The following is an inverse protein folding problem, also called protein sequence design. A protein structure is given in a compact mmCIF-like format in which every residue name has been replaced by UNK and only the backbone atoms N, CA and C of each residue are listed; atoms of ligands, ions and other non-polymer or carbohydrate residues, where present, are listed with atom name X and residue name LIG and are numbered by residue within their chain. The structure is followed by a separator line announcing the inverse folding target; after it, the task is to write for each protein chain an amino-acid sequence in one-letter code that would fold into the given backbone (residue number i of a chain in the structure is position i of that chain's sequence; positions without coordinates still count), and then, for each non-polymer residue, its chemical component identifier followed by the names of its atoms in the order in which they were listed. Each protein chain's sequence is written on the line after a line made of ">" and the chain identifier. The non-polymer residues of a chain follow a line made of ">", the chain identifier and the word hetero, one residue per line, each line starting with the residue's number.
data_IF_808464058805
#
_entry.id   IF_808464058805
#
_cell.length_a   1.000
_cell.length_b   1.000
_cell.length_c   1.000
_cell.angle_alpha   90.00
_cell.angle_beta   90.00
_cell.angle_gamma   90.00
#
_symmetry.space_group_name_H-M   'P 1'
#
loop_
_entity.id
_entity.type
_entity.pdbx_description
1 polymer ?
#
# COMPACT_ATOMS: atom_id res chain seq x y z
N UNK A 1 -6.05 -51.84 5.19
CA UNK A 1 -6.35 -50.80 4.78
C UNK A 1 -6.05 -49.87 5.97
N UNK A 2 -5.08 -49.45 6.68
CA UNK A 2 -4.30 -48.48 7.70
C UNK A 2 -3.78 -47.47 7.06
N UNK A 3 -3.02 -47.62 5.84
CA UNK A 3 -2.01 -46.75 5.70
C UNK A 3 -2.59 -45.77 4.71
N UNK A 4 -3.39 -45.86 4.31
CA UNK A 4 -4.21 -44.59 3.04
C UNK A 4 -4.61 -43.80 3.83
N UNK A 5 -5.39 -43.45 5.21
CA UNK A 5 -6.03 -42.61 5.66
C UNK A 5 -4.35 -41.61 5.80
N UNK A 6 -3.33 -42.19 6.60
CA UNK A 6 -2.53 -41.02 6.78
C UNK A 6 -1.48 -40.54 5.98
N UNK A 7 -1.74 -40.92 4.80
CA UNK A 7 -1.17 -40.24 3.64
C UNK A 7 -2.17 -39.03 3.23
N UNK A 8 -3.43 -39.16 3.21
CA UNK A 8 -4.43 -38.28 2.90
C UNK A 8 -4.41 -36.76 3.98
N UNK A 9 -4.29 -37.37 5.35
CA UNK A 9 -4.40 -36.25 6.32
C UNK A 9 -3.03 -35.74 6.00
N UNK A 10 -2.00 -35.63 5.19
CA UNK A 10 -0.55 -35.18 5.20
C UNK A 10 -0.99 -34.20 3.95
N UNK A 11 -1.53 -34.68 2.86
CA UNK A 11 -1.80 -33.76 1.51
C UNK A 11 -2.94 -32.84 1.79
N UNK A 12 -3.74 -33.03 2.89
CA UNK A 12 -4.75 -31.73 3.30
C UNK A 12 -3.76 -31.28 4.02
N UNK A 13 -2.73 -30.92 5.00
CA UNK A 13 -2.31 -29.94 5.57
C UNK A 13 -1.28 -29.23 4.96
N UNK A 14 -0.88 -29.56 3.59
CA UNK A 14 -0.23 -28.96 2.71
C UNK A 14 -1.16 -27.88 1.65
N UNK A 15 -2.16 -28.84 1.21
CA UNK A 15 -3.13 -27.36 0.55
C UNK A 15 -3.72 -26.78 1.53
N UNK A 16 -4.12 -27.09 2.83
CA UNK A 16 -4.18 -25.42 3.72
C UNK A 16 -3.44 -24.64 3.74
N UNK A 17 -2.24 -24.91 3.81
CA UNK A 17 -0.91 -23.96 4.13
C UNK A 17 -1.05 -22.69 2.85
N UNK A 18 -0.96 -23.61 1.65
CA UNK A 18 -1.28 -22.77 -0.03
C UNK A 18 -2.39 -21.94 0.03
N UNK A 19 -3.24 -21.98 0.80
CA UNK A 19 -4.52 -21.12 0.39
C UNK A 19 -4.33 -19.92 1.65
N UNK A 20 -3.57 -20.16 2.77
CA UNK A 20 -2.99 -19.02 3.84
C UNK A 20 -2.37 -18.17 2.88
N UNK A 21 -1.24 -18.21 2.26
CA UNK A 21 -0.65 -18.07 1.74
C UNK A 21 -0.80 -16.61 0.44
N UNK A 22 -1.60 -16.66 -0.08
CA UNK A 22 -2.36 -15.56 -1.07
C UNK A 22 -3.57 -15.09 0.24
N UNK A 23 -3.59 -15.20 1.14
CA UNK A 23 -5.03 -14.24 1.38
C UNK A 23 -4.48 -12.98 2.17
N UNK A 24 -3.02 -12.65 2.33
CA UNK A 24 -2.57 -11.32 2.71
C UNK A 24 -2.06 -10.63 1.77
N UNK A 25 -2.00 -11.17 0.33
CA UNK A 25 -1.34 -10.32 -0.98
C UNK A 25 -3.01 -9.20 -1.16
N UNK A 26 -3.05 -8.81 -0.65
CA UNK A 26 -4.07 -7.37 -0.94
C UNK A 26 -3.53 -7.02 -2.35
N UNK A 27 -4.08 -6.80 -3.08
CA UNK A 27 -4.00 -5.67 -4.22
C UNK A 27 -3.39 -4.73 -4.22
N UNK A 28 -2.09 -3.87 -3.98
CA UNK A 28 -2.47 -2.74 -3.92
C UNK A 28 -2.89 -1.70 -5.26
N UNK A 29 -4.05 -1.40 -5.18
CA UNK A 29 -5.00 -0.69 -5.91
C UNK A 29 -3.98 0.25 -6.85
N UNK A 30 -3.39 0.29 -8.27
CA UNK A 30 -2.54 0.91 -8.89
C UNK A 30 -3.56 2.56 -8.81
N UNK A 31 -4.59 2.74 -8.92
CA UNK A 31 -6.10 3.85 -8.42
C UNK A 31 -6.01 4.30 -7.10
N UNK A 32 -4.88 3.77 -6.12
CA UNK A 32 -4.82 4.56 -5.02
C UNK A 32 -4.57 6.15 -5.09
N UNK A 33 -6.02 6.97 -4.65
CA UNK A 33 -5.75 8.12 -4.89
C UNK A 33 -5.06 8.60 -3.34
N UNK A 34 -4.43 9.33 -2.92
CA UNK A 34 -3.22 9.79 -2.26
C UNK A 34 -3.35 11.10 -1.99
N UNK A 35 -3.14 11.68 -0.83
CA UNK A 35 -3.26 13.34 -0.47
C UNK A 35 -1.94 13.70 -0.26
N UNK A 36 -1.83 14.98 -1.13
CA UNK A 36 -0.68 16.11 -0.52
C UNK A 36 -1.61 17.25 0.16
N UNK A 37 -0.36 17.80 0.96
CA UNK A 37 -0.43 19.04 1.35
C UNK A 37 -0.24 20.43 0.73
N UNK A 38 -1.03 20.74 0.32
CA UNK A 38 -0.41 22.38 -0.82
C UNK A 38 -1.02 23.12 0.32
N UNK A 39 0.19 24.41 0.51
CA UNK A 39 0.16 25.42 1.06
C UNK A 39 -0.98 26.36 0.99
N UNK A 40 -1.50 26.11 -0.09
CA UNK A 40 -2.11 27.41 -0.72
C UNK A 40 -3.97 26.60 -0.27
N UNK A 41 -4.39 25.46 -0.84
CA UNK A 41 -5.43 24.43 -1.26
C UNK A 41 -5.44 23.60 0.53
N UNK A 42 -4.81 23.39 0.90
CA UNK A 42 -5.00 22.11 2.02
C UNK A 42 -4.15 20.99 1.25
N UNK A 43 -5.39 19.99 2.38
CA UNK A 43 -4.87 18.57 1.64
C UNK A 43 -5.71 18.50 -0.17
N UNK A 44 -4.73 18.28 -1.20
CA UNK A 44 -5.60 17.92 -2.46
C UNK A 44 -5.00 16.40 -2.66
N UNK A 45 -5.99 15.78 -3.22
CA UNK A 45 -6.29 14.02 -4.13
C UNK A 45 -5.29 14.58 -4.85
N UNK A 46 -4.48 13.48 -5.17
CA UNK A 46 -3.36 12.99 -6.22
C UNK A 46 -3.38 11.85 -6.37
N UNK A 47 -3.16 11.44 -7.97
CA UNK A 47 -2.60 9.77 -7.88
C UNK A 47 -1.04 9.82 -7.59
N UNK A 48 -1.00 8.35 -6.97
CA UNK A 48 0.26 8.13 -7.06
C UNK A 48 1.15 7.45 -8.49
N UNK A 49 2.07 8.23 -8.58
CA UNK A 49 3.14 7.98 -9.56
C UNK A 49 2.26 8.79 -10.89
N UNK A 50 1.56 10.22 -11.00
CA UNK A 50 1.11 11.10 -11.42
C UNK A 50 2.13 11.99 -11.81
N UNK A 51 2.07 12.77 -12.92
CA UNK A 51 2.23 14.14 -12.88
C UNK A 51 2.02 15.45 -12.56
N UNK A 52 1.21 14.98 -11.55
CA UNK A 52 0.25 16.40 -11.37
C UNK A 52 0.99 17.11 -10.07
N UNK A 53 2.05 16.28 -9.49
CA UNK A 53 2.83 16.78 -8.31
C UNK A 53 4.28 16.05 -8.41
N UNK A 54 5.25 17.08 -7.52
CA UNK A 54 6.28 16.93 -7.09
C UNK A 54 6.57 16.77 -5.81
N UNK A 55 7.76 15.96 -5.22
CA UNK A 55 8.25 16.25 -3.72
C UNK A 55 9.31 16.85 -3.93
N UNK A 56 9.52 17.83 -3.74
CA UNK A 56 11.14 18.51 -3.71
C UNK A 56 11.73 18.20 -2.44
N UNK A 57 12.95 17.33 -2.88
CA UNK A 57 14.08 16.72 -2.05
C UNK A 57 13.99 16.97 -0.71
N UNK A 58 13.29 17.43 0.24
CA UNK A 58 13.03 17.60 1.65
C UNK A 58 13.44 16.32 2.87
N UNK A 59 14.09 16.08 3.54
CA UNK A 59 14.14 14.54 4.21
C UNK A 59 13.37 14.82 5.34
N UNK A 60 12.84 16.06 5.81
CA UNK A 60 12.46 16.20 6.67
C UNK A 60 10.77 16.51 6.99
N UNK A 61 10.23 16.76 5.71
CA UNK A 61 8.82 16.87 5.18
C UNK A 61 8.32 15.68 4.29
N UNK A 62 7.02 14.81 4.64
CA UNK A 62 6.11 14.41 4.29
C UNK A 62 5.68 14.83 2.97
N UNK A 63 5.53 13.92 1.77
CA UNK A 63 5.19 14.44 0.57
C UNK A 63 3.44 13.90 0.62
N UNK A 64 2.96 12.72 0.83
CA UNK A 64 1.99 11.71 0.68
C UNK A 64 1.59 11.54 1.40
N UNK A 65 0.18 11.50 1.95
CA UNK A 65 -0.36 10.46 2.70
C UNK A 65 -1.46 9.84 2.10
N UNK A 66 -2.02 8.41 2.96
CA UNK A 66 -3.27 7.86 2.44
C UNK A 66 -4.52 8.51 2.66
N UNK A 67 -4.28 9.46 3.84
CA UNK A 67 -5.97 9.91 4.23
C UNK A 67 -5.59 11.50 4.09
N UNK A 68 -6.94 12.08 4.02
CA UNK A 68 -6.99 13.37 3.92
C UNK A 68 -6.45 14.29 5.44
N UNK A 69 -6.74 13.86 6.05
CA UNK A 69 -6.68 14.25 7.58
C UNK A 69 -4.62 14.64 7.83
N UNK A 70 -4.41 13.93 6.55
CA UNK A 70 -2.54 14.10 6.74
C UNK A 70 -2.14 13.20 7.78
N UNK A 71 -2.43 11.91 7.90
CA UNK A 71 -2.03 11.78 9.86
C UNK A 71 -1.31 10.11 9.40
N UNK A 72 -1.33 9.61 8.02
CA UNK A 72 -1.19 8.06 8.06
C UNK A 72 -0.19 8.39 6.05
N UNK A 73 1.29 9.00 6.86
CA UNK A 73 2.44 9.35 5.85
C UNK A 73 2.58 7.95 4.82
N UNK A 74 2.27 8.35 3.47
CA UNK A 74 3.34 7.14 2.92
C UNK A 74 4.57 6.71 2.76
N UNK A 75 5.34 5.52 2.81
CA UNK A 75 6.51 5.39 3.33
C UNK A 75 7.03 5.48 1.68
N UNK A 76 8.23 6.09 2.57
CA UNK A 76 9.16 6.59 0.70
C UNK A 76 8.52 7.95 -0.05
N UNK A 77 7.88 8.46 0.52
CA UNK A 77 7.72 9.90 -0.02
C UNK A 77 7.57 10.85 0.35
N UNK A 78 9.13 11.00 1.11
CA UNK A 78 9.90 12.54 1.43
C UNK A 78 10.11 13.69 0.61
N UNK A 79 9.63 14.68 1.14
CA UNK A 79 9.62 16.13 0.27
C UNK A 79 8.59 17.11 0.81
N UNK A 80 8.54 18.03 -0.13
CA UNK A 80 8.02 19.06 0.09
C UNK A 80 6.87 19.33 -1.29
N UNK A 81 5.57 18.99 -0.73
CA UNK A 81 4.70 18.56 -2.07
C UNK A 81 4.26 19.69 -2.26
N UNK A 82 4.60 19.79 -3.96
CA UNK A 82 4.33 20.72 -5.03
C UNK A 82 3.26 20.41 -6.12
N UNK A 83 2.05 21.23 -6.00
CA UNK A 83 1.45 20.71 -7.51
C UNK A 83 1.69 21.61 -8.65
N UNK A 84 1.99 20.83 -9.58
CA UNK A 84 2.46 21.09 -11.08
C UNK A 84 1.41 21.47 -11.80
#
# INVERSE_FOLDING_TARGET
>A
MKNQIKNLLRAGVFMLAAVFAFAFTKPMNPNQTVWGNDPIQGPVPVQLGSSQYECENNPSAQCLYEDEDLTMPITGSTGDFRLK
#
